data_IF_181801779831
#
_entry.id   IF_181801779831
#
_cell.length_a   1.000
_cell.length_b   1.000
_cell.length_c   1.000
_cell.angle_alpha   90.00
_cell.angle_beta   90.00
_cell.angle_gamma   90.00
#
_symmetry.space_group_name_H-M   'P 1'
#
loop_
_entity.id
_entity.type
_entity.pdbx_description
1 polymer ?
#
# COMPACT_ATOMS: atom_id res chain seq x y z
N UNK A 1 -12.03 9.47 23.29
CA UNK A 1 -10.63 9.62 22.23
C UNK A 1 -11.57 8.46 21.29
N UNK A 2 -11.78 8.31 20.04
CA UNK A 2 -12.21 7.27 19.41
C UNK A 2 -11.53 5.70 19.35
N UNK A 3 -12.30 5.06 20.02
CA UNK A 3 -11.24 3.79 19.83
C UNK A 3 -12.15 3.08 18.02
N UNK A 4 -11.02 2.81 17.63
CA UNK A 4 -11.23 2.02 16.63
C UNK A 4 -10.67 0.56 16.23
N UNK A 5 -11.11 -0.44 16.05
CA UNK A 5 -11.03 -1.93 15.53
C UNK A 5 -9.59 -2.11 15.28
N UNK A 6 -9.27 -2.93 15.94
CA UNK A 6 -7.69 -3.99 15.39
C UNK A 6 -7.59 -3.88 13.90
N UNK A 7 -8.62 -4.42 13.61
CA UNK A 7 -8.73 -5.01 12.08
C UNK A 7 -8.45 -3.64 11.14
N UNK A 8 -9.91 -2.67 11.73
CA UNK A 8 -9.74 -1.21 10.93
C UNK A 8 -8.48 -0.98 11.13
N UNK A 9 -7.32 -0.63 11.63
CA UNK A 9 -6.08 0.21 11.91
C UNK A 9 -5.00 -0.58 10.91
N UNK A 10 -5.31 -2.16 11.15
CA UNK A 10 -4.69 -2.85 10.13
C UNK A 10 -4.40 -2.92 9.08
N UNK A 11 -5.70 -2.63 8.23
CA UNK A 11 -6.13 -2.39 7.07
C UNK A 11 -5.67 -1.29 6.72
N UNK A 12 -6.00 -0.23 7.22
CA UNK A 12 -5.90 1.45 6.82
C UNK A 12 -3.86 1.60 6.53
N UNK A 13 -3.32 0.66 7.53
CA UNK A 13 -1.67 0.68 7.58
C UNK A 13 -1.62 0.15 6.46
N UNK A 14 -2.08 -1.05 5.98
CA UNK A 14 -1.77 -1.52 4.51
C UNK A 14 -2.07 -1.26 3.02
N UNK A 15 -3.32 -0.63 3.61
CA UNK A 15 -3.89 0.43 2.02
C UNK A 15 -2.76 1.44 2.11
N UNK A 16 -1.94 2.25 2.81
CA UNK A 16 -1.30 2.91 3.05
C UNK A 16 -0.01 2.80 2.46
N UNK A 17 0.51 1.65 3.13
CA UNK A 17 2.17 1.04 2.97
C UNK A 17 2.08 0.40 1.69
N UNK A 18 1.23 -0.80 1.37
CA UNK A 18 1.37 -1.87 0.32
C UNK A 18 1.01 -1.36 -0.92
N UNK A 19 -0.35 -0.87 -0.57
CA UNK A 19 -1.16 -0.09 -2.03
C UNK A 19 -0.75 1.46 -2.09
N UNK A 20 -0.05 2.06 -1.08
CA UNK A 20 0.37 3.32 -1.63
C UNK A 20 -0.67 4.41 -1.38
N UNK A 21 -1.39 3.90 -0.99
CA UNK A 21 -2.57 5.33 -0.99
C UNK A 21 -2.04 6.40 0.10
N UNK A 22 -2.52 7.76 -0.12
CA UNK A 22 -2.41 8.96 0.38
C UNK A 22 -2.97 8.84 1.85
N UNK A 23 -2.76 9.50 2.77
CA UNK A 23 -3.54 9.63 4.31
C UNK A 23 -4.61 10.45 3.69
N UNK A 24 -4.43 11.86 3.03
CA UNK A 24 -5.71 12.42 2.05
C UNK A 24 -6.58 11.81 1.83
N UNK A 25 -6.50 10.62 0.96
CA UNK A 25 -7.31 10.09 0.19
C UNK A 25 -8.22 8.92 1.40
N UNK A 26 -7.33 8.30 2.48
CA UNK A 26 -8.03 8.18 3.27
C UNK A 26 -8.78 8.27 4.37
N UNK A 27 -8.22 9.54 4.80
CA UNK A 27 -8.92 10.80 5.65
C UNK A 27 -10.27 10.84 5.13
N UNK A 28 -10.35 10.81 3.41
CA UNK A 28 -11.52 11.36 3.50
C UNK A 28 -12.25 10.71 2.95
N UNK A 29 -12.04 9.00 2.33
CA UNK A 29 -12.89 8.20 2.29
C UNK A 29 -13.65 7.37 3.78
N UNK A 30 -12.32 7.24 4.93
CA UNK A 30 -13.30 6.70 6.54
C UNK A 30 -13.65 7.61 7.44
N UNK A 31 -12.99 9.36 7.00
CA UNK A 31 -13.51 10.59 7.88
C UNK A 31 -12.71 9.29 9.20
N UNK A 32 -11.18 9.48 8.90
CA UNK A 32 -10.38 8.99 9.65
C UNK A 32 -9.22 10.39 10.35
N UNK A 33 -9.25 10.87 11.38
CA UNK A 33 -8.74 12.14 11.11
C UNK A 33 -6.87 12.07 10.85
N UNK A 34 -6.03 12.45 10.14
CA UNK A 34 -4.66 12.73 9.57
C UNK A 34 -4.04 12.17 10.29
N UNK A 35 -4.03 12.79 11.07
CA UNK A 35 -2.84 12.60 13.05
C UNK A 35 -3.26 11.25 12.95
N UNK A 36 -4.32 10.26 12.96
CA UNK A 36 -4.41 9.03 13.64
C UNK A 36 -4.16 8.44 12.96
N UNK A 37 -4.05 8.47 11.66
CA UNK A 37 -3.49 7.43 10.54
C UNK A 37 -1.45 7.59 10.64
N UNK A 38 -1.64 8.91 10.95
CA UNK A 38 0.11 9.02 10.77
C UNK A 38 0.48 8.54 12.46
N UNK A 39 -0.10 8.61 13.21
CA UNK A 39 0.28 7.69 14.42
C UNK A 39 -0.13 6.23 14.29
N UNK A 40 -0.70 5.50 13.62
CA UNK A 40 -0.68 4.17 13.58
C UNK A 40 0.51 3.67 12.52
N UNK A 41 0.76 4.50 11.65
CA UNK A 41 1.77 3.93 10.78
C UNK A 41 3.48 4.45 11.00
N UNK A 42 3.56 5.26 12.05
CA UNK A 42 4.43 5.12 13.12
C UNK A 42 4.39 4.30 13.90
N UNK A 43 3.11 3.92 14.77
CA UNK A 43 3.64 2.88 15.97
C UNK A 43 3.85 1.74 15.38
N UNK A 44 3.17 1.12 13.91
CA UNK A 44 3.25 -0.08 13.31
C UNK A 44 4.89 0.09 13.01
N UNK A 45 5.33 0.93 12.08
CA UNK A 45 7.11 0.99 11.81
C UNK A 45 7.67 0.66 13.37
N UNK A 46 7.83 1.37 14.29
CA UNK A 46 8.19 1.11 15.71
C UNK A 46 7.92 -0.57 16.16
N UNK A 47 7.16 -0.92 15.97
CA UNK A 47 6.31 -2.37 16.54
C UNK A 47 7.24 -3.67 15.38
N UNK A 48 7.18 -2.81 13.80
CA UNK A 48 8.78 -3.50 13.22
C UNK A 48 9.89 -3.87 13.67
N UNK A 49 10.68 -2.70 14.57
CA UNK A 49 11.53 -2.75 14.97
C UNK A 49 11.75 -3.73 16.12
N UNK A 50 10.93 -4.03 16.68
CA UNK A 50 11.13 -4.59 18.15
C UNK A 50 10.31 -6.41 17.46
N UNK A 51 9.27 -6.69 16.80
CA UNK A 51 8.75 -7.81 16.10
C UNK A 51 9.60 -8.60 14.70
N UNK A 52 9.96 -9.63 14.73
CA UNK A 52 10.36 -10.14 13.81
C UNK A 52 9.50 -10.53 12.93
N UNK A 53 7.93 -10.84 13.39
CA UNK A 53 6.87 -11.45 12.16
C UNK A 53 6.57 -10.10 11.62
N UNK A 54 6.18 -8.99 12.29
CA UNK A 54 5.43 -8.11 11.96
C UNK A 54 6.66 -7.46 11.35
N UNK A 55 7.77 -7.10 10.76
CA UNK A 55 9.18 -7.10 10.06
C UNK A 55 9.03 -8.05 9.03
N UNK A 56 8.88 -8.90 9.10
CA UNK A 56 8.52 -10.19 7.66
C UNK A 56 7.37 -9.54 7.24
N UNK A 57 5.86 -9.25 7.51
CA UNK A 57 4.97 -8.89 6.87
C UNK A 57 5.03 -7.34 6.44
N UNK A 58 5.60 -6.78 6.84
CA UNK A 58 6.38 -5.18 6.13
C UNK A 58 7.07 -5.51 5.08
N UNK A 59 7.69 -6.36 5.70
CA UNK A 59 8.77 -6.59 4.16
C UNK A 59 8.09 -6.73 3.00
N UNK A 60 7.04 -7.76 3.02
CA UNK A 60 6.41 -8.65 2.18
C UNK A 60 5.41 -7.35 1.74
N UNK A 61 4.54 -6.65 2.07
CA UNK A 61 3.81 -5.83 1.78
C UNK A 61 5.10 -4.43 0.89
N UNK A 62 5.97 -3.79 1.47
CA UNK A 62 6.76 -3.43 0.26
C UNK A 62 7.04 -4.04 -1.08
N UNK A 63 7.47 -5.75 -0.93
CA UNK A 63 8.03 -6.22 -2.26
C UNK A 63 6.89 -6.64 -2.65
N UNK A 64 5.81 -6.91 -2.85
CA UNK A 64 3.73 -6.59 -2.83
C UNK A 64 4.16 -5.52 -3.88
N UNK A 65 4.43 -4.14 -3.32
CA UNK A 65 3.98 -3.03 -3.90
C UNK A 65 5.08 -2.91 -5.18
N UNK A 66 6.18 -3.41 -4.74
CA UNK A 66 7.42 -3.19 -5.81
C UNK A 66 7.02 -4.03 -7.18
N UNK A 67 6.78 -5.34 -6.84
CA UNK A 67 6.31 -6.28 -7.89
C UNK A 67 4.97 -5.60 -9.03
N UNK A 68 3.73 -5.56 -8.28
CA UNK A 68 2.77 -4.75 -8.66
C UNK A 68 2.83 -3.31 -9.86
N UNK A 69 3.89 -2.63 -9.42
CA UNK A 69 4.49 -1.31 -9.98
C UNK A 69 5.16 -2.14 -11.58
N UNK A 70 6.19 -2.94 -11.27
CA UNK A 70 6.81 -3.81 -12.71
C UNK A 70 5.76 -4.23 -13.17
N UNK A 71 4.83 -5.22 -12.82
CA UNK A 71 4.08 -5.91 -13.60
C UNK A 71 2.92 -5.20 -14.35
N UNK A 72 2.54 -3.72 -13.72
CA UNK A 72 2.22 -2.50 -14.87
C UNK A 72 3.17 -2.19 -15.50
N UNK A 73 4.04 -1.79 -15.87
CA UNK A 73 4.90 -1.47 -16.52
C UNK A 73 5.40 -2.33 -17.64
N UNK A 74 5.88 -3.39 -17.56
CA UNK A 74 5.90 -5.10 -17.90
C UNK A 74 4.49 -5.03 -19.30
N UNK A 75 3.17 -4.54 -18.29
CA UNK A 75 2.20 -4.49 -18.90
C UNK A 75 1.82 -3.57 -20.14
N UNK A 76 1.75 -2.33 -19.82
CA UNK A 76 2.01 -1.45 -20.70
C UNK A 76 2.55 -1.28 -21.97
N UNK A 77 4.18 -2.19 -21.53
CA UNK A 77 5.02 -2.61 -22.50
C UNK A 77 4.21 -3.49 -23.69
N UNK A 78 3.75 -4.17 -22.93
CA UNK A 78 3.46 -5.16 -23.80
C UNK A 78 2.18 -5.34 -24.29
N UNK A 79 1.00 -4.44 -24.11
CA UNK A 79 0.04 -3.62 -25.08
C UNK A 79 0.33 -2.83 -25.95
N UNK A 80 1.98 -1.77 -26.01
CA UNK A 80 2.34 -1.08 -27.17
C UNK A 80 3.02 -1.91 -27.65
N UNK A 81 3.94 -3.02 -28.06
CA UNK A 81 4.02 -3.73 -28.33
C UNK A 81 3.30 -4.51 -29.48
N UNK A 82 2.09 -4.73 -28.54
CA UNK A 82 1.04 -5.56 -29.47
C UNK A 82 0.33 -4.72 -30.34
N UNK A 83 0.06 -3.64 -29.98
CA UNK A 83 -0.30 -2.75 -30.58
C UNK A 83 0.38 -2.31 -32.28
N UNK A 84 1.75 -2.19 -32.01
CA UNK A 84 2.73 -1.98 -32.97
C UNK A 84 2.65 -2.82 -34.04
N UNK A 85 2.30 -4.58 -33.36
CA UNK A 85 2.26 -5.71 -34.54
C UNK A 85 0.93 -5.63 -34.76
N UNK A 86 0.09 -5.39 -34.67
CA UNK A 86 -1.25 -5.24 -35.15
C UNK A 86 -1.77 -4.02 -35.89
N UNK A 87 -0.97 -2.95 -35.86
CA UNK A 87 -1.32 -2.16 -37.02
C UNK A 87 -0.40 -2.24 -38.31
N UNK A 88 0.83 -2.83 -38.19
CA UNK A 88 1.72 -3.07 -39.05
C UNK A 88 0.97 -4.21 -39.99
N UNK A 89 0.07 -4.66 -40.04
CA UNK A 89 -1.04 -5.80 -40.87
C UNK A 89 -1.70 -4.99 -41.31
#
# INVERSE_FOLDING_TARGET
>A
MKIYEPKFKKNTIRLHLEEGRTIQSLYEEYQVSRASISIWVRSYREECQTNQEIKEEHDYMLENRKLRKQLEELQKENQFLKALILGRM
#
